data_IF_146705587224
#
_entry.id   IF_146705587224
#
_cell.length_a   1.000
_cell.length_b   1.000
_cell.length_c   1.000
_cell.angle_alpha   90.00
_cell.angle_beta   90.00
_cell.angle_gamma   90.00
#
_symmetry.space_group_name_H-M   'P 1'
#
loop_
_entity.id
_entity.type
_entity.pdbx_description
1 polymer ?
#
# COMPACT_ATOMS: atom_id res chain seq x y z
N UNK A 1 -10.22 -7.37 19.84
CA UNK A 1 -8.76 -7.15 19.85
C UNK A 1 -9.24 -5.61 18.53
N UNK A 2 -8.96 -4.67 18.97
CA UNK A 2 -9.94 -3.39 17.93
C UNK A 2 -8.57 -3.10 17.19
N UNK A 3 -8.99 -2.73 15.91
CA UNK A 3 -8.23 -1.94 15.01
C UNK A 3 -8.93 -0.81 14.71
N UNK A 4 -7.90 0.73 14.44
CA UNK A 4 -8.28 1.51 14.14
C UNK A 4 -7.37 1.78 12.86
N UNK A 5 -7.74 3.19 12.01
CA UNK A 5 -6.80 3.72 10.87
C UNK A 5 -6.85 5.19 11.16
N UNK A 6 -5.29 5.20 11.37
CA UNK A 6 -5.19 7.23 11.36
C UNK A 6 -4.22 7.24 10.34
N UNK A 7 -3.78 8.75 10.69
CA UNK A 7 -2.56 9.05 9.58
C UNK A 7 -1.47 8.76 10.15
N UNK A 8 0.09 8.36 9.28
CA UNK A 8 0.72 8.00 9.81
C UNK A 8 1.89 9.38 10.03
N UNK A 9 2.15 9.69 11.43
CA UNK A 9 3.29 10.47 11.67
C UNK A 9 4.74 10.37 11.51
N UNK A 10 5.77 10.87 11.46
CA UNK A 10 7.08 10.49 11.29
C UNK A 10 7.65 9.64 12.05
N UNK A 11 7.28 9.43 13.44
CA UNK A 11 7.93 8.03 14.55
C UNK A 11 7.30 6.99 13.63
N UNK A 12 5.96 6.64 12.78
CA UNK A 12 5.39 5.21 12.58
C UNK A 12 7.10 4.92 11.47
N UNK A 13 7.68 5.53 10.96
CA UNK A 13 8.64 4.93 9.35
C UNK A 13 8.97 3.82 9.94
N UNK A 14 9.98 3.62 11.00
CA UNK A 14 10.24 2.33 11.58
C UNK A 14 9.25 0.84 11.37
N UNK A 15 8.27 1.25 12.41
CA UNK A 15 6.83 0.45 12.06
C UNK A 15 6.65 -0.09 10.62
N UNK A 16 6.49 0.86 9.54
CA UNK A 16 5.87 1.01 8.74
C UNK A 16 6.71 0.22 7.75
N UNK A 17 7.86 1.11 7.71
CA UNK A 17 9.31 0.41 7.07
C UNK A 17 9.47 -1.70 7.08
N UNK A 18 9.22 -2.02 8.58
CA UNK A 18 8.71 -3.50 9.01
C UNK A 18 7.84 -3.98 8.29
N UNK A 19 6.08 -3.39 7.94
CA UNK A 19 5.32 -4.25 8.00
C UNK A 19 5.40 -4.48 6.20
N UNK A 20 6.19 -3.56 5.62
CA UNK A 20 6.50 -3.46 4.38
C UNK A 20 7.45 -4.74 3.73
N UNK A 21 8.71 -4.57 4.42
CA UNK A 21 9.76 -5.84 4.34
C UNK A 21 9.09 -7.06 4.53
N UNK A 22 8.32 -6.82 5.79
CA UNK A 22 7.42 -8.70 5.86
C UNK A 22 6.24 -9.18 5.44
N UNK A 23 5.67 -7.94 4.50
CA UNK A 23 4.88 -8.56 3.62
C UNK A 23 5.52 -8.92 2.19
N UNK A 24 6.65 -8.36 1.86
CA UNK A 24 7.46 -8.41 0.55
C UNK A 24 8.49 -9.62 0.66
N UNK A 25 8.72 -10.15 1.59
CA UNK A 25 8.96 -11.12 1.91
C UNK A 25 8.50 -12.71 1.81
N UNK A 26 7.54 -12.40 2.61
CA UNK A 26 6.41 -13.75 2.52
C UNK A 26 5.59 -13.52 1.28
N UNK A 27 5.12 -12.42 1.15
CA UNK A 27 4.36 -12.39 -0.53
C UNK A 27 4.90 -12.55 -1.90
N UNK A 28 6.31 -11.80 -1.85
CA UNK A 28 6.38 -12.37 -3.25
C UNK A 28 8.29 -12.66 -3.13
N UNK A 29 8.67 -13.33 -2.32
CA UNK A 29 9.63 -14.22 -2.11
C UNK A 29 10.12 -15.45 -3.15
N UNK A 30 8.98 -15.73 -3.97
CA UNK A 30 8.55 -16.56 -4.76
C UNK A 30 8.60 -15.94 -6.05
N UNK A 31 8.57 -14.53 -6.46
CA UNK A 31 8.20 -14.42 -7.90
C UNK A 31 9.67 -12.76 -7.79
N UNK A 32 10.07 -12.30 -6.78
CA UNK A 32 11.17 -11.64 -7.16
C UNK A 32 12.59 -12.60 -6.26
N UNK A 33 13.50 -11.79 -6.99
CA UNK A 33 14.94 -12.93 -6.52
C UNK A 33 15.32 -11.77 -5.62
N UNK A 34 16.36 -12.40 -4.94
CA UNK A 34 16.93 -11.80 -3.55
C UNK A 34 17.35 -10.85 -4.15
N UNK A 35 17.80 -10.02 -5.02
CA UNK A 35 18.49 -8.58 -5.33
C UNK A 35 17.26 -7.38 -5.69
N UNK A 36 15.93 -8.20 -6.13
CA UNK A 36 15.01 -7.27 -6.08
C UNK A 36 14.72 -6.78 -4.31
N UNK A 37 14.31 -7.72 -3.85
CA UNK A 37 14.30 -7.74 -2.37
C UNK A 37 14.75 -6.68 -1.74
N UNK A 38 16.21 -6.75 -1.95
CA UNK A 38 17.18 -6.05 -1.33
C UNK A 38 16.81 -4.79 -1.91
N UNK A 39 16.93 -4.63 -3.10
CA UNK A 39 16.62 -2.92 -3.22
C UNK A 39 15.46 -2.39 -2.86
N UNK A 40 14.05 -2.97 -2.69
CA UNK A 40 13.12 -2.84 -1.94
C UNK A 40 13.08 -2.65 -0.76
N UNK A 41 13.94 -2.90 0.14
CA UNK A 41 13.73 -2.95 1.48
C UNK A 41 15.13 -1.80 1.42
N UNK A 42 16.02 -1.41 0.69
CA UNK A 42 16.01 -0.05 0.65
C UNK A 42 15.57 1.14 0.19
N UNK A 43 14.93 0.74 -0.73
CA UNK A 43 13.82 2.20 -1.00
C UNK A 43 12.57 2.25 0.41
N UNK A 44 12.42 1.14 0.97
CA UNK A 44 11.63 1.27 2.37
C UNK A 44 12.69 1.27 3.34
N UNK A 45 13.50 1.36 3.54
CA UNK A 45 14.17 1.52 4.98
C UNK A 45 13.53 3.05 5.35
N UNK A 46 13.71 2.97 6.85
CA UNK A 46 13.07 4.13 7.87
C UNK A 46 12.99 5.20 7.23
N UNK A 47 14.57 6.09 7.15
CA UNK A 47 14.33 7.13 6.07
C UNK A 47 13.81 7.25 4.96
N UNK A 48 14.09 6.77 4.02
CA UNK A 48 13.07 6.76 2.38
C UNK A 48 11.63 6.53 3.09
N UNK A 49 10.94 5.91 3.99
CA UNK A 49 9.72 5.70 4.30
C UNK A 49 9.41 7.29 4.98
N UNK A 50 10.24 7.96 5.84
CA UNK A 50 10.23 9.13 5.91
C UNK A 50 9.59 10.00 4.69
N UNK A 51 10.61 10.03 3.81
CA UNK A 51 10.61 10.96 2.53
C UNK A 51 9.58 10.67 1.87
N UNK A 52 8.91 9.20 2.13
CA UNK A 52 7.78 9.10 1.26
C UNK A 52 6.74 9.81 2.18
N UNK A 53 6.55 9.88 3.65
CA UNK A 53 5.51 10.85 4.70
C UNK A 53 5.52 12.37 4.00
N UNK A 54 6.72 12.79 3.36
CA UNK A 54 6.89 14.31 3.42
C UNK A 54 6.09 14.59 2.05
N UNK A 55 5.77 13.43 0.69
CA UNK A 55 5.06 13.71 -0.54
C UNK A 55 4.23 13.31 -0.40
N UNK A 56 3.41 11.66 0.56
CA UNK A 56 2.05 11.77 0.28
C UNK A 56 1.70 11.73 1.62
N UNK A 57 0.27 11.30 1.40
CA UNK A 57 -0.75 11.16 2.57
C UNK A 57 -0.78 9.46 2.86
N UNK A 58 -0.32 9.33 4.29
CA UNK A 58 -0.05 7.93 4.68
C UNK A 58 -0.97 7.64 5.77
N UNK A 59 -1.69 6.59 5.54
CA UNK A 59 -2.46 6.20 6.49
C UNK A 59 -1.44 4.71 7.29
N UNK A 60 -2.34 4.31 8.64
CA UNK A 60 -1.21 3.54 9.31
C UNK A 60 -2.89 2.42 9.54
N UNK A 61 -2.90 1.01 9.52
CA UNK A 61 -3.51 0.60 10.35
C UNK A 61 -3.08 -0.11 11.47
N UNK A 62 -3.45 0.33 12.91
CA UNK A 62 -3.42 0.61 13.71
C UNK A 62 -3.90 -1.02 15.14
N UNK A 63 -3.44 -1.75 15.14
CA UNK A 63 -4.25 -3.30 16.16
C UNK A 63 -3.15 -3.49 17.43
N UNK A 64 -4.04 -2.66 18.99
CA UNK A 64 -3.31 -2.33 19.80
C UNK A 64 -2.12 -1.02 19.72
N UNK A 65 -1.10 -1.37 20.26
CA UNK A 65 0.18 -0.81 19.98
C UNK A 65 0.93 -0.78 19.15
N UNK A 66 0.26 -1.60 18.01
CA UNK A 66 1.52 -2.49 16.69
C UNK A 66 0.81 -1.86 15.53
N UNK A 67 1.52 -1.32 14.67
CA UNK A 67 1.02 -1.38 13.34
C UNK A 67 1.11 -2.60 12.43
N UNK A 68 0.45 -2.86 11.67
CA UNK A 68 -0.20 -4.01 11.14
C UNK A 68 -0.62 -3.44 9.16
N UNK A 69 -0.48 -2.52 8.64
CA UNK A 69 -0.31 -2.42 7.47
C UNK A 69 -0.41 -0.71 7.24
N UNK A 70 -0.26 -0.14 6.05
CA UNK A 70 -0.02 1.08 5.28
C UNK A 70 -0.59 1.01 4.35
N UNK A 71 -0.99 2.12 3.91
CA UNK A 71 -1.57 2.82 2.21
C UNK A 71 -1.16 4.36 2.21
N UNK A 72 -0.56 4.25 0.99
CA UNK A 72 -0.56 5.76 0.86
C UNK A 72 -1.43 6.18 -0.52
N UNK A 73 -1.28 7.91 -0.47
CA UNK A 73 -2.07 8.81 -1.28
C UNK A 73 -1.35 9.68 -1.96
N UNK A 74 -0.55 9.77 -3.23
CA UNK A 74 -0.17 10.48 -3.87
C UNK A 74 -0.89 11.39 -5.40
N UNK A 75 -1.80 12.65 -5.05
CA UNK A 75 -2.29 13.14 -5.43
C UNK A 75 -3.78 11.67 -5.83
N UNK A 76 -4.31 11.56 -6.76
CA UNK A 76 -4.93 10.39 -7.42
C UNK A 76 -5.24 9.07 -7.46
N UNK A 77 -3.20 9.01 -7.03
CA UNK A 77 -2.88 7.53 -6.96
C UNK A 77 -2.63 6.69 -6.02
N UNK A 78 -2.66 5.80 -6.11
CA UNK A 78 -2.54 5.23 -4.69
C UNK A 78 -0.97 3.81 -3.95
N UNK A 79 -0.62 4.05 -3.12
CA UNK A 79 0.86 3.84 -3.24
C UNK A 79 0.98 3.00 -2.26
N UNK A 80 1.92 1.84 -2.74
CA UNK A 80 2.62 1.60 -0.91
C UNK A 80 1.24 0.83 0.02
N UNK A 81 0.55 -0.23 -0.04
CA UNK A 81 -0.29 -1.03 -0.24
C UNK A 81 0.24 -2.01 0.44
N UNK A 82 0.12 -2.21 1.98
CA UNK A 82 1.22 -3.17 2.51
C UNK A 82 0.09 -3.96 3.94
N UNK A 83 0.31 -4.85 4.18
CA UNK A 83 -0.79 -5.53 5.62
C UNK A 83 0.60 -6.85 5.77
N UNK A 84 0.75 -6.13 7.25
CA UNK A 84 1.52 -7.24 7.76
C UNK A 84 0.75 -8.66 7.72
N UNK A 85 1.83 -9.70 6.92
CA UNK A 85 1.29 -11.34 7.06
C UNK A 85 0.58 -11.50 7.60
N UNK A 86 0.74 -11.53 9.36
CA UNK A 86 -0.44 -12.16 9.99
C UNK A 86 -1.33 -11.38 10.21
N UNK A 87 -1.56 -10.68 9.39
CA UNK A 87 -3.05 -9.95 10.14
C UNK A 87 -3.48 -9.48 8.43
N UNK A 88 -3.29 -10.15 7.13
CA UNK A 88 -3.75 -10.59 6.10
C UNK A 88 -4.92 -11.40 6.53
N UNK A 89 -6.17 -11.27 5.11
CA UNK A 89 -7.55 -12.19 5.54
C UNK A 89 -8.39 -11.33 6.33
N UNK A 90 -8.00 -10.12 7.00
CA UNK A 90 -8.32 -9.95 7.76
C UNK A 90 -9.49 -8.85 7.62
N UNK A 91 -9.49 -8.43 6.40
CA UNK A 91 -10.08 -6.44 5.51
C UNK A 91 -9.60 -5.89 6.12
N UNK A 92 -8.03 -5.92 6.64
CA UNK A 92 -7.23 -4.42 7.23
C UNK A 92 -6.87 -3.75 5.51
N UNK A 93 -6.66 -4.08 4.86
CA UNK A 93 -6.26 -3.64 3.60
C UNK A 93 -7.61 -2.81 2.83
N UNK A 94 -8.54 -3.32 2.93
CA UNK A 94 -10.26 -2.82 2.62
C UNK A 94 -10.39 -1.74 3.58
N UNK A 95 -9.92 -1.86 4.79
CA UNK A 95 -10.01 -0.65 5.83
C UNK A 95 -9.19 0.98 5.63
N UNK A 96 -7.86 -0.12 5.24
CA UNK A 96 -6.74 1.08 4.51
C UNK A 96 -7.30 1.86 3.33
N UNK A 97 -7.93 1.45 2.30
CA UNK A 97 -8.62 1.68 1.03
C UNK A 97 -9.55 2.31 1.49
N UNK A 98 -10.64 2.07 2.42
CA UNK A 98 -11.55 2.89 2.68
C UNK A 98 -11.03 4.51 3.16
N UNK A 99 -9.97 4.65 3.99
CA UNK A 99 -9.45 5.72 4.23
C UNK A 99 -8.82 6.57 3.39
N UNK A 100 -8.09 5.92 2.04
CA UNK A 100 -7.49 6.76 1.11
C UNK A 100 -9.18 6.72 0.21
N UNK A 101 -9.61 6.15 0.22
CA UNK A 101 -11.06 6.73 -0.78
C UNK A 101 -11.92 8.08 0.18
N UNK A 102 -12.13 8.30 0.88
CA UNK A 102 -12.27 9.58 1.74
C UNK A 102 -11.38 10.83 1.65
N UNK A 103 -9.80 10.19 1.96
CA UNK A 103 -8.78 11.43 1.56
C UNK A 103 -8.78 11.55 0.31
N UNK A 104 -9.40 10.94 -0.91
CA UNK A 104 -9.28 11.54 -2.31
C UNK A 104 -10.14 12.30 -2.14
N UNK A 105 -11.52 11.81 -1.50
CA UNK A 105 -12.84 12.60 -2.17
C UNK A 105 -12.71 14.09 -1.70
N UNK A 106 -12.60 14.06 -0.34
CA UNK A 106 -11.92 15.06 0.44
C UNK A 106 -11.44 16.18 -0.60
N UNK A 107 -9.95 15.47 -1.39
CA UNK A 107 -9.06 16.60 -2.38
C UNK A 107 -9.96 16.59 -3.80
N UNK A 108 -10.89 16.47 -3.77
CA UNK A 108 -11.87 16.94 -4.77
C UNK A 108 -11.64 15.50 -6.10
N UNK A 109 -10.90 14.38 -5.50
CA UNK A 109 -11.10 13.07 -6.52
C UNK A 109 -12.52 12.66 -7.13
N UNK A 110 -12.42 12.38 -8.43
CA UNK A 110 -13.27 11.94 -8.73
C UNK A 110 -13.15 10.16 -9.34
N UNK A 111 -11.55 9.82 -9.15
CA UNK A 111 -11.23 8.39 -9.66
C UNK A 111 -10.15 8.68 -8.98
N UNK A 112 -9.93 7.06 -8.73
CA UNK A 112 -8.48 6.64 -7.90
C UNK A 112 -7.72 5.97 -9.21
N UNK A 113 -6.52 6.09 -9.07
CA UNK A 113 -5.68 4.70 -9.78
C UNK A 113 -4.64 4.12 -8.77
N UNK A 114 -4.08 3.26 -8.77
CA UNK A 114 -3.62 2.10 -8.19
C UNK A 114 -2.39 1.25 -9.51
N UNK A 115 -1.11 1.11 -9.21
CA UNK A 115 -0.27 0.38 -9.89
C UNK A 115 -0.35 -0.29 -9.33
N UNK A 116 -0.86 -1.97 -9.52
CA UNK A 116 -1.15 -3.31 -9.00
C UNK A 116 -0.29 -3.94 -9.27
N UNK A 117 0.34 -5.05 -8.44
CA UNK A 117 1.00 -6.20 -8.57
C UNK A 117 0.35 -6.85 -9.20
N UNK A 118 0.86 -7.99 -9.85
CA UNK A 118 0.16 -9.12 -10.77
C UNK A 118 -1.16 -9.72 -9.12
N UNK A 119 -0.55 -10.57 -8.28
CA UNK A 119 -0.98 -11.00 -7.22
C UNK A 119 -1.71 -9.78 -6.21
N UNK A 120 -2.16 -8.60 -6.16
CA UNK A 120 -3.02 -7.71 -5.93
C UNK A 120 -4.08 -7.45 -6.60
N UNK A 121 -3.88 -8.02 -8.03
CA UNK A 121 -5.07 -7.57 -9.00
C UNK A 121 -6.52 -8.10 -8.53
N UNK A 122 -6.32 -9.04 -8.44
CA UNK A 122 -8.10 -9.63 -7.40
C UNK A 122 -7.99 -8.91 -6.03
N UNK A 123 -7.10 -8.36 -5.05
CA UNK A 123 -7.68 -7.43 -4.41
C UNK A 123 -8.64 -6.13 -4.55
N UNK A 124 -7.94 -5.54 -5.63
CA UNK A 124 -8.15 -4.28 -6.46
C UNK A 124 -9.48 -4.47 -7.10
N UNK A 125 -9.89 -5.27 -7.67
CA UNK A 125 -11.10 -5.56 -8.34
C UNK A 125 -12.26 -6.04 -7.32
N UNK A 126 -12.12 -6.57 -6.31
CA UNK A 126 -12.98 -6.79 -5.03
C UNK A 126 -13.55 -5.75 -4.77
N UNK A 127 -12.38 -4.21 -4.86
CA UNK A 127 -13.00 -3.48 -4.20
C UNK A 127 -13.50 -2.05 -5.59
N UNK A 128 -13.75 -3.29 -6.99
CA UNK A 128 -14.26 -2.28 -7.64
C UNK A 128 -13.58 -1.76 -8.70
N UNK A 129 -12.31 -1.60 -8.39
CA UNK A 129 -11.15 -1.25 -9.32
C UNK A 129 -11.14 -2.47 -10.43
N UNK A 130 -11.33 -1.63 -11.58
CA UNK A 130 -11.13 -2.01 -13.15
C UNK A 130 -9.59 -1.76 -13.91
N UNK A 131 -9.01 -3.22 -14.38
CA UNK A 131 -7.87 -2.94 -15.00
C UNK A 131 -7.79 -1.97 -16.33
N UNK A 132 -7.17 -1.53 -16.47
CA UNK A 132 -6.74 -0.51 -17.73
C UNK A 132 -5.86 -1.19 -18.69
N UNK A 133 -4.06 -1.07 -18.04
CA UNK A 133 -3.65 -1.22 -18.94
C UNK A 133 -2.34 -1.90 -17.92
N UNK A 134 -1.57 -2.98 -18.70
CA UNK A 134 -0.08 -3.32 -18.03
C UNK A 134 0.84 -2.15 -18.53
N UNK A 135 1.85 -2.40 -17.27
CA UNK A 135 3.23 -1.56 -17.56
C UNK A 135 4.39 -2.39 -16.41
N UNK A 136 5.68 -2.54 -17.82
CA UNK A 136 6.90 -2.86 -17.61
C UNK A 136 7.53 -2.30 -16.89
N UNK A 137 8.11 -2.36 -15.85
CA UNK A 137 9.32 -1.87 -15.56
C UNK A 137 10.30 -2.53 -14.89
N UNK A 138 11.70 -3.10 -15.94
CA UNK A 138 12.28 -3.89 -15.94
C UNK A 138 12.14 -5.32 -16.27
N UNK A 139 11.95 -6.17 -15.09
CA UNK A 139 11.56 -7.53 -15.21
C UNK A 139 10.19 -7.57 -14.50
N UNK A 140 9.74 -6.23 -13.98
CA UNK A 140 8.46 -5.84 -13.34
C UNK A 140 7.20 -5.85 -13.89
N UNK A 141 5.66 -6.90 -14.03
CA UNK A 141 4.77 -6.29 -14.35
C UNK A 141 3.70 -5.65 -13.70
N UNK A 142 3.40 -4.72 -13.57
CA UNK A 142 2.14 -4.01 -13.15
C UNK A 142 1.32 -4.12 -14.09
N UNK A 143 -0.02 -3.74 -12.99
CA UNK A 143 -1.34 -3.65 -13.62
C UNK A 143 -1.79 -2.31 -13.30
N UNK A 144 -2.36 -1.47 -14.45
CA UNK A 144 -2.72 -0.04 -13.74
C UNK A 144 -4.20 0.09 -13.92
N UNK A 145 -4.96 0.08 -12.53
CA UNK A 145 -6.34 -0.36 -12.09
C UNK A 145 -6.83 1.36 -11.63
N UNK A 146 -7.78 1.56 -11.98
CA UNK A 146 -8.83 2.53 -11.75
C UNK A 146 -10.00 2.39 -11.34
N UNK A 147 -10.37 3.10 -10.60
CA UNK A 147 -12.09 3.24 -9.73
C UNK A 147 -12.85 4.74 -9.77
N UNK A 148 -13.78 4.40 -10.15
CA UNK A 148 -14.38 5.72 -10.34
C UNK A 148 -14.99 6.15 -8.63
N UNK A 149 -15.09 7.42 -8.64
CA UNK A 149 -15.31 7.63 -6.88
C UNK A 149 -16.51 8.01 -6.83
N UNK A 150 -17.73 8.20 -7.59
CA UNK A 150 -18.83 9.01 -8.08
C UNK A 150 -19.79 8.33 -6.70
#
# INVERSE_FOLDING_TARGET
>A
MWLGIRRAGEGDAEAVSRVIVAALRKNNAREYGPQIIARVEQSFSPSAVRQLFKKRQVFVAVCGDKIVGTAGLDGTTVRSVFVDPEFQGRGVGSRLMLEIEEAARANGATVLTVPSSVTAERFYFRLGFRALRDCFHDDERTIIMERSLK
#
